data_IF_445087971493
#
_entry.id   IF_445087971493
#
_cell.length_a   1.000
_cell.length_b   1.000
_cell.length_c   1.000
_cell.angle_alpha   90.00
_cell.angle_beta   90.00
_cell.angle_gamma   90.00
#
_symmetry.space_group_name_H-M   'P 1'
#
loop_
_entity.id
_entity.type
_entity.pdbx_description
1 polymer ?
#
# COMPACT_ATOMS: atom_id res chain seq x y z
N UNK A 1 3.22 3.64 -14.03
CA UNK A 1 1.90 3.52 -13.11
C UNK A 1 2.48 3.55 -11.57
N UNK A 2 2.24 4.80 -10.76
CA UNK A 2 2.24 4.79 -9.47
C UNK A 2 1.62 4.60 -8.25
N UNK A 3 1.18 4.39 -7.33
CA UNK A 3 0.38 4.26 -6.14
C UNK A 3 0.78 5.78 -5.15
N UNK A 4 1.68 6.25 -5.35
CA UNK A 4 1.77 7.22 -4.36
C UNK A 4 2.78 8.12 -5.03
N UNK A 5 3.28 9.12 -4.75
CA UNK A 5 4.58 10.13 -4.87
C UNK A 5 4.54 11.19 -4.29
N UNK A 6 5.41 12.30 -4.03
CA UNK A 6 5.97 13.13 -3.07
C UNK A 6 4.88 13.75 -2.59
N UNK A 7 4.28 14.28 -2.87
CA UNK A 7 2.66 14.95 -2.98
C UNK A 7 1.96 14.45 -1.76
N UNK A 8 1.77 12.99 -2.12
CA UNK A 8 0.83 12.05 -1.16
C UNK A 8 1.59 12.06 0.06
N UNK A 9 3.09 11.72 -0.45
CA UNK A 9 3.70 11.13 1.23
C UNK A 9 3.73 12.61 2.06
N UNK A 10 3.89 13.61 1.24
CA UNK A 10 3.24 15.22 2.48
C UNK A 10 2.47 15.12 2.61
N UNK A 11 1.58 15.16 2.39
CA UNK A 11 0.02 14.87 2.84
C UNK A 11 -0.05 14.22 4.49
N UNK A 12 0.52 13.20 4.06
CA UNK A 12 0.18 12.39 5.58
C UNK A 12 1.74 12.51 6.88
N UNK A 13 3.12 13.38 6.03
CA UNK A 13 3.97 13.31 7.06
C UNK A 13 5.05 14.24 6.21
N UNK A 14 4.81 15.39 6.48
CA UNK A 14 5.60 16.28 6.00
C UNK A 14 6.91 16.45 6.89
N UNK A 15 7.19 15.79 8.18
CA UNK A 15 8.38 15.65 8.68
C UNK A 15 9.03 14.99 8.26
N UNK A 16 9.07 14.33 6.64
CA UNK A 16 9.94 13.59 6.62
C UNK A 16 10.69 14.51 5.57
N UNK A 17 10.41 15.69 5.01
CA UNK A 17 10.79 16.28 4.33
C UNK A 17 12.00 17.12 4.90
N UNK A 18 11.65 17.63 6.25
CA UNK A 18 12.71 18.81 6.45
C UNK A 18 14.17 17.75 7.00
N UNK A 19 14.32 16.87 6.82
CA UNK A 19 15.39 16.35 7.39
C UNK A 19 16.42 16.06 6.26
N UNK A 20 16.75 17.11 5.13
CA UNK A 20 17.71 17.16 4.17
C UNK A 20 17.69 16.02 3.07
N UNK A 21 16.30 15.03 2.93
CA UNK A 21 16.02 14.69 2.05
C UNK A 21 14.66 15.22 1.72
N UNK A 22 14.29 15.82 0.13
CA UNK A 22 12.92 16.34 -0.44
C UNK A 22 12.49 15.07 -1.39
N UNK A 23 12.80 14.00 -1.92
CA UNK A 23 12.51 13.14 -2.56
C UNK A 23 12.73 11.75 -2.20
N UNK A 24 11.70 11.13 -2.09
CA UNK A 24 11.41 9.70 -1.50
C UNK A 24 10.62 8.80 -2.75
N UNK A 25 11.04 9.46 -3.86
CA UNK A 25 10.52 7.91 -4.97
C UNK A 25 11.31 6.55 -4.84
N UNK A 26 12.14 6.88 -4.69
CA UNK A 26 12.75 5.14 -4.85
C UNK A 26 12.32 4.35 -3.42
N UNK A 27 11.99 5.12 -2.13
CA UNK A 27 11.28 4.32 -1.04
C UNK A 27 9.72 4.11 -1.68
N UNK A 28 8.86 4.98 -2.28
CA UNK A 28 7.54 5.19 -2.58
C UNK A 28 7.85 3.82 -3.65
N UNK A 29 8.37 3.65 -4.85
CA UNK A 29 8.57 2.48 -5.83
C UNK A 29 8.49 1.32 -5.16
N UNK A 30 9.40 1.12 -3.71
CA UNK A 30 10.00 -0.09 -3.39
C UNK A 30 8.52 -0.72 -2.49
N UNK A 31 7.75 0.56 -1.86
CA UNK A 31 6.89 0.11 -0.97
C UNK A 31 5.71 -0.04 -1.92
N UNK A 32 5.43 0.57 -3.17
CA UNK A 32 4.71 -0.24 -4.34
C UNK A 32 4.69 -1.67 -4.62
N UNK A 33 5.79 -2.13 -4.34
CA UNK A 33 6.32 -3.57 -5.01
C UNK A 33 6.07 -4.40 -3.74
N UNK A 34 6.13 -4.12 -2.76
CA UNK A 34 5.74 -4.63 -1.52
C UNK A 34 4.11 -5.12 -1.98
N UNK A 35 3.62 -3.76 -1.90
CA UNK A 35 2.16 -3.52 -1.54
C UNK A 35 1.43 -4.92 -2.99
N UNK A 36 1.86 -4.34 -4.26
CA UNK A 36 1.35 -5.50 -5.33
C UNK A 36 2.04 -6.38 -4.81
N UNK A 37 3.01 -7.13 -3.80
CA UNK A 37 3.61 -8.55 -3.58
C UNK A 37 2.41 -9.13 -2.74
N UNK A 38 2.02 -8.49 -1.71
CA UNK A 38 0.96 -8.76 -0.88
C UNK A 38 -0.18 -9.02 -1.68
N UNK A 39 -0.37 -7.96 -2.39
CA UNK A 39 -2.21 -8.24 -3.22
C UNK A 39 -1.69 -9.10 -3.61
N UNK A 40 -1.14 -10.14 -4.69
CA UNK A 40 -0.37 -11.03 -5.45
C UNK A 40 -1.00 -12.57 -4.44
N UNK A 41 0.15 -12.22 -3.19
CA UNK A 41 0.15 -13.87 -2.42
C UNK A 41 -1.41 -13.66 -1.42
N UNK A 42 -1.86 -12.41 -0.93
CA UNK A 42 -2.99 -12.62 -0.14
C UNK A 42 -4.21 -12.60 -0.94
N UNK A 43 -4.36 -12.45 -2.11
CA UNK A 43 -5.75 -12.34 -2.77
C UNK A 43 -5.39 -13.05 -4.32
N UNK A 44 -4.92 -12.24 -5.13
CA UNK A 44 -4.69 -13.28 -6.29
C UNK A 44 -4.28 -14.46 -6.60
N UNK A 45 -3.64 -14.97 -5.76
CA UNK A 45 -2.62 -16.96 -5.41
C UNK A 45 -4.03 -17.11 -4.85
N UNK A 46 -4.83 -17.04 -3.76
CA UNK A 46 -6.63 -17.60 -3.48
C UNK A 46 -7.39 -17.80 -4.06
N UNK A 47 -7.43 -16.78 -4.81
CA UNK A 47 -8.76 -16.45 -5.25
C UNK A 47 -8.68 -16.89 -7.22
N UNK A 48 -7.76 -16.35 -7.95
CA UNK A 48 -7.42 -16.78 -9.26
C UNK A 48 -5.53 -17.22 -9.72
N UNK A 49 -5.30 -18.47 -8.99
CA UNK A 49 -4.27 -18.91 -8.65
C UNK A 49 -3.35 -19.18 -10.46
N UNK A 50 -4.50 -19.02 -11.35
CA UNK A 50 -4.16 -19.82 -12.56
C UNK A 50 -3.98 -18.90 -13.53
N UNK A 51 -4.43 -17.59 -13.54
CA UNK A 51 -4.34 -16.28 -14.07
C UNK A 51 -3.17 -15.50 -14.07
N UNK A 52 -2.61 -14.85 -14.98
CA UNK A 52 -1.50 -13.79 -14.73
C UNK A 52 -1.95 -12.94 -13.70
N UNK A 53 -0.96 -12.64 -13.04
CA UNK A 53 -1.68 -11.11 -12.21
C UNK A 53 -1.26 -10.15 -13.04
N UNK A 54 -1.49 -9.52 -13.07
CA UNK A 54 -0.92 -7.68 -13.76
C UNK A 54 -1.19 -6.52 -12.87
N UNK A 55 -0.15 -6.05 -11.84
CA UNK A 55 -0.45 -5.11 -11.43
C UNK A 55 -0.88 -3.41 -11.62
N UNK A 56 -0.69 -3.50 -13.27
CA UNK A 56 -1.41 -2.00 -13.90
C UNK A 56 -2.78 -2.46 -14.05
N UNK A 57 -3.49 -3.53 -13.54
CA UNK A 57 -4.96 -3.17 -13.91
C UNK A 57 -5.86 -3.08 -12.14
N UNK A 58 -4.71 -2.68 -11.16
CA UNK A 58 -4.87 -1.79 -10.14
C UNK A 58 -5.41 -0.72 -9.81
N UNK A 59 -6.46 -0.36 -9.23
CA UNK A 59 -6.80 0.71 -9.12
C UNK A 59 -5.61 1.85 -8.00
N UNK A 60 -5.27 2.65 -8.65
CA UNK A 60 -4.02 3.10 -8.30
C UNK A 60 -4.51 4.41 -7.06
N UNK A 61 -5.48 4.81 -6.93
CA UNK A 61 -6.05 5.32 -5.74
C UNK A 61 -6.28 5.01 -4.27
N UNK A 62 -6.86 3.56 -5.04
CA UNK A 62 -6.96 2.59 -3.72
C UNK A 62 -6.29 2.28 -2.47
N UNK A 63 -4.67 2.29 -3.13
CA UNK A 63 -3.81 1.83 -2.43
C UNK A 63 -2.90 3.02 -2.55
N UNK A 64 -2.91 4.17 -2.71
CA UNK A 64 -1.72 5.18 -2.04
C UNK A 64 -1.69 5.00 -0.99
N UNK A 65 -2.85 5.35 0.12
CA UNK A 65 -2.43 5.49 1.27
C UNK A 65 -2.44 3.91 2.07
N UNK A 66 -2.34 2.93 1.38
CA UNK A 66 -1.10 1.37 2.23
C UNK A 66 0.09 1.76 1.58
N UNK A 67 0.27 2.36 0.36
CA UNK A 67 1.90 2.17 -0.18
C UNK A 67 2.52 3.68 0.64
N UNK A 68 2.42 4.83 0.81
CA UNK A 68 2.70 5.60 2.06
C UNK A 68 2.69 5.13 3.28
N UNK A 69 1.96 4.39 3.98
CA UNK A 69 2.04 4.06 5.17
C UNK A 69 3.58 2.97 4.51
N UNK A 70 3.22 1.78 4.15
CA UNK A 70 4.35 0.92 3.77
C UNK A 70 5.83 1.56 3.70
N UNK A 71 5.88 2.55 3.03
CA UNK A 71 6.73 3.64 2.54
C UNK A 71 7.60 4.41 4.14
N UNK A 72 6.32 4.83 4.57
CA UNK A 72 7.01 5.25 6.22
C UNK A 72 7.13 4.10 7.06
N UNK A 73 6.91 3.47 7.42
CA UNK A 73 7.30 2.15 8.61
C UNK A 73 8.36 1.47 7.49
N UNK A 74 8.60 1.43 6.97
CA UNK A 74 9.72 0.31 6.14
C UNK A 74 11.14 0.44 5.83
N UNK A 75 10.60 1.88 4.92
CA UNK A 75 12.05 2.70 4.54
C UNK A 75 12.41 3.73 4.55
N UNK A 76 11.30 4.95 4.94
CA UNK A 76 11.85 6.33 5.03
C UNK A 76 11.68 5.97 6.74
N UNK A 77 11.22 6.19 7.38
CA UNK A 77 11.72 6.38 9.24
C UNK A 77 12.42 5.69 9.70
N UNK A 78 12.48 4.44 9.04
CA UNK A 78 13.91 3.52 9.60
C UNK A 78 15.49 4.59 8.88
N UNK A 79 15.59 5.13 7.93
CA UNK A 79 16.63 5.55 7.04
C UNK A 79 16.59 6.97 7.55
N UNK A 80 16.05 7.49 8.49
CA UNK A 80 16.02 8.45 9.50
C UNK A 80 15.85 8.16 10.75
N UNK A 81 15.68 7.29 11.37
CA UNK A 81 16.23 6.66 12.65
C UNK A 81 17.30 6.60 12.88
N UNK A 82 17.96 7.11 13.88
CA UNK A 82 19.18 6.89 14.45
C UNK A 82 19.10 5.63 14.92
N UNK A 83 17.99 4.93 16.04
CA UNK A 83 18.35 3.96 16.42
C UNK A 83 18.83 3.72 17.72
N UNK A 84 18.65 5.04 18.15
CA UNK A 84 19.04 5.26 19.73
C UNK A 84 18.33 4.50 20.85
N UNK A 85 19.09 4.52 21.60
CA UNK A 85 17.25 4.33 22.76
C UNK A 85 16.96 5.12 23.49
N UNK A 86 17.11 6.28 23.26
CA UNK A 86 16.38 7.43 24.00
C UNK A 86 16.75 8.74 22.45
N UNK A 87 16.01 9.47 22.84
CA UNK A 87 15.44 10.58 22.01
C UNK A 87 15.33 10.47 20.50
N UNK A 88 14.74 9.40 20.06
CA UNK A 88 15.04 9.04 19.10
C UNK A 88 13.64 9.21 18.41
N UNK A 89 13.16 10.50 17.73
CA UNK A 89 11.63 10.46 17.30
C UNK A 89 11.49 9.88 16.31
N UNK A 90 11.82 9.50 15.60
CA UNK A 90 11.49 8.59 14.47
C UNK A 90 11.05 6.92 15.26
N UNK A 91 11.70 6.41 16.05
CA UNK A 91 11.27 5.33 16.46
C UNK A 91 9.53 5.06 16.79
N UNK A 92 9.29 5.49 17.14
CA UNK A 92 7.57 5.31 17.77
C UNK A 92 7.15 5.60 16.28
N UNK A 93 7.11 6.37 15.86
CA UNK A 93 6.28 6.66 14.06
C UNK A 93 6.33 5.23 13.67
N UNK A 94 7.74 4.94 13.84
CA UNK A 94 7.75 3.59 13.02
C UNK A 94 6.22 2.49 13.13
N UNK A 95 6.60 2.46 14.57
CA UNK A 95 5.61 1.70 15.13
C UNK A 95 3.83 1.74 14.58
N UNK A 96 3.41 3.03 14.64
CA UNK A 96 2.77 4.02 14.65
C UNK A 96 2.24 3.84 13.09
N UNK A 97 2.81 4.23 12.26
CA UNK A 97 2.34 3.56 11.03
C UNK A 97 2.79 1.93 10.54
N UNK A 98 3.25 1.19 11.06
CA UNK A 98 2.95 -0.23 10.64
C UNK A 98 1.38 -0.78 11.23
N UNK A 99 1.01 -0.12 12.31
CA UNK A 99 -0.29 -0.51 12.65
C UNK A 99 -1.62 0.57 11.63
N UNK A 100 -0.66 1.30 10.93
CA UNK A 100 -1.47 1.90 10.08
C UNK A 100 -1.69 1.32 8.86
N UNK A 101 -0.78 0.57 8.43
CA UNK A 101 -0.58 0.09 6.92
C UNK A 101 -1.20 -0.93 6.73
N UNK A 102 -1.00 -1.91 8.62
CA UNK A 102 -1.77 -3.38 8.71
C UNK A 102 -3.66 -2.90 8.77
N UNK A 103 -4.25 -1.89 9.39
CA UNK A 103 -5.19 -1.25 9.45
C UNK A 103 -5.72 -0.64 8.04
N UNK A 104 -5.14 -0.12 7.28
CA UNK A 104 -5.36 0.24 6.01
C UNK A 104 -5.39 -0.76 5.17
N UNK A 105 -4.79 -2.11 5.34
CA UNK A 105 -4.55 -2.86 4.56
C UNK A 105 -5.77 -4.18 4.57
N UNK A 106 -6.60 -4.26 6.08
CA UNK A 106 -7.56 -5.11 6.47
C UNK A 106 -8.88 -4.20 6.13
N UNK A 107 -8.94 -2.92 5.82
CA UNK A 107 -9.85 -2.22 5.39
C UNK A 107 -10.01 -2.37 3.89
N UNK A 108 -8.83 -2.14 3.21
CA UNK A 108 -8.95 -2.13 1.87
C UNK A 108 -9.36 -3.92 1.15
N UNK A 109 -9.19 -5.00 2.07
CA UNK A 109 -9.54 -5.85 1.99
C UNK A 109 -11.11 -6.41 1.68
N UNK A 110 -11.36 -5.68 3.29
CA UNK A 110 -12.67 -5.60 3.23
C UNK A 110 -13.63 -4.91 2.13
N UNK A 111 -13.63 -3.74 1.86
CA UNK A 111 -13.96 -2.96 0.59
C UNK A 111 -14.01 -4.21 -0.73
N UNK A 112 -12.98 -4.80 -0.79
CA UNK A 112 -12.86 -5.37 -2.10
C UNK A 112 -11.90 -4.92 -2.87
N UNK A 113 -11.06 -5.59 -3.28
CA UNK A 113 -9.90 -5.09 -4.03
C UNK A 113 -10.73 -4.82 -5.82
N UNK A 114 -10.73 -3.41 -6.12
CA UNK A 114 -10.65 -3.23 -7.41
C UNK A 114 -9.40 -3.48 -8.48
N UNK A 115 -10.15 -4.26 -9.39
CA UNK A 115 -9.26 -5.28 -10.38
C UNK A 115 -10.24 -4.91 -11.25
N UNK A 116 -9.24 -4.14 -12.71
CA UNK A 116 -10.11 -3.95 -13.98
C UNK A 116 -9.66 -4.81 -14.94
N UNK A 117 -10.73 -6.41 -14.66
CA UNK A 117 -10.85 -7.79 -15.49
C UNK A 117 -10.80 -7.59 -16.80
N UNK A 118 -11.51 -6.50 -17.63
CA UNK A 118 -11.24 -6.99 -18.74
C UNK A 118 -10.70 -6.31 -19.70
N UNK A 119 -9.61 -5.13 -19.12
CA UNK A 119 -8.54 -4.35 -19.44
C UNK A 119 -9.81 -3.43 -19.82
N UNK A 120 -10.86 -2.59 -19.87
CA UNK A 120 -11.06 -1.94 -20.72
C UNK A 120 -10.94 -0.03 -20.30
N UNK A 121 -9.85 0.01 -19.17
CA UNK A 121 -9.66 1.21 -18.19
C UNK A 121 -10.84 1.34 -17.16
N UNK A 122 -11.71 1.07 -17.13
CA UNK A 122 -12.79 1.18 -16.29
C UNK A 122 -12.89 0.11 -15.17
N UNK A 123 -13.43 0.11 -14.08
CA UNK A 123 -13.70 -0.85 -13.15
C UNK A 123 -15.45 -0.76 -13.20
N UNK A 124 -15.69 -2.12 -13.43
CA UNK A 124 -17.31 -2.46 -13.61
C UNK A 124 -17.86 -2.77 -12.53
N UNK A 125 -18.63 -2.63 -11.43
CA UNK A 125 -18.51 -3.11 -10.08
C UNK A 125 -19.62 -4.41 -10.02
N UNK A 126 -20.00 -5.08 -11.85
CA UNK A 126 -19.73 -6.45 -11.97
C UNK A 126 -19.00 -7.23 -11.67
N UNK A 127 -17.99 -6.92 -12.65
CA UNK A 127 -16.74 -7.66 -13.21
C UNK A 127 -15.85 -7.42 -12.99
N UNK A 128 -15.73 -5.79 -12.28
CA UNK A 128 -13.79 -5.43 -12.10
C UNK A 128 -14.12 -5.50 -10.31
N UNK A 129 -14.73 -5.90 -9.63
CA UNK A 129 -14.99 -5.69 -7.93
C UNK A 129 -15.05 -7.08 -7.61
N UNK A 130 -14.14 -7.36 -6.82
CA UNK A 130 -14.31 -8.40 -6.08
C UNK A 130 -13.81 -8.41 -4.56
N UNK A 131 -14.99 -9.20 -3.71
CA UNK A 131 -14.70 -8.62 -2.19
C UNK A 131 -14.61 -9.98 -1.88
N UNK A 132 -13.74 -10.33 -0.50
CA UNK A 132 -12.94 -11.59 -0.10
C UNK A 132 -13.85 -11.49 1.15
N UNK A 133 -14.51 -11.24 1.46
CA UNK A 133 -16.27 -11.11 2.44
C UNK A 133 -16.88 -12.03 2.05
N UNK A 134 -17.44 -11.64 0.47
CA UNK A 134 -18.39 -12.46 -0.07
C UNK A 134 -18.01 -13.91 -0.36
N UNK A 135 -16.41 -14.28 -0.15
CA UNK A 135 -16.18 -15.66 -0.97
C UNK A 135 -16.22 -16.71 0.56
N UNK A 136 -16.17 -16.10 1.34
CA UNK A 136 -16.26 -16.77 2.82
C UNK A 136 -17.91 -17.06 3.49
N UNK A 137 -18.59 -15.73 2.74
CA UNK A 137 -20.22 -16.36 3.31
C UNK A 137 -20.60 -17.87 2.68
N UNK A 138 -19.90 -18.38 1.72
CA UNK A 138 -20.20 -19.19 1.21
C UNK A 138 -19.64 -20.91 1.65
N UNK A 139 -19.38 -20.60 2.91
CA UNK A 139 -19.08 -21.50 3.48
C UNK A 139 -19.69 -22.30 4.96
#
# INVERSE_FOLDING_TARGET
MAFANNTNLQDYAPEVFQQGVDDWTDELAHAQIDVTNMIQFKWWNKFYSRSQFDASKLVETQWTKTTVYQALYAYILPKLSTFRPEGDPFREQILFYKERYQDEWELQFGVGIKYDFDGDGTIDTNTDVKQVSQTRLYR
#
